data_IF_093778191289
#
_entry.id   IF_093778191289
#
_cell.length_a   1.000
_cell.length_b   1.000
_cell.length_c   1.000
_cell.angle_alpha   90.00
_cell.angle_beta   90.00
_cell.angle_gamma   90.00
#
_symmetry.space_group_name_H-M   'P 1'
#
loop_
_entity.id
_entity.type
_entity.pdbx_description
1 polymer ?
#
# COMPACT_ATOMS: atom_id res chain seq x y z
N UNK A 1 -19.01 -18.12 -33.30
CA UNK A 1 -20.13 -17.18 -34.07
C UNK A 1 -20.50 -16.12 -32.48
N UNK A 2 -20.92 -16.44 -31.36
CA UNK A 2 -21.28 -16.13 -29.86
C UNK A 2 -20.01 -14.61 -29.25
N UNK A 3 -19.11 -14.96 -29.48
CA UNK A 3 -17.60 -14.32 -28.73
C UNK A 3 -17.68 -12.69 -30.00
N UNK A 4 -18.20 -13.09 -30.75
CA UNK A 4 -17.98 -11.64 -31.30
C UNK A 4 -18.85 -10.76 -31.75
N UNK A 5 -20.16 -11.11 -31.27
CA UNK A 5 -21.16 -10.24 -30.96
C UNK A 5 -21.20 -9.24 -29.62
N UNK A 6 -20.26 -10.12 -28.42
CA UNK A 6 -19.95 -9.64 -27.09
C UNK A 6 -19.17 -8.05 -27.33
N UNK A 7 -17.78 -8.66 -27.97
CA UNK A 7 -16.51 -7.60 -28.91
C UNK A 7 -17.01 -6.21 -29.05
N UNK A 8 -18.68 -6.19 -30.21
CA UNK A 8 -18.84 -4.67 -30.82
C UNK A 8 -19.87 -4.60 -29.62
N UNK A 9 -20.25 -5.16 -29.05
CA UNK A 9 -21.38 -4.30 -28.08
C UNK A 9 -20.57 -3.83 -27.22
N UNK A 10 -19.27 -4.04 -26.47
CA UNK A 10 -18.33 -3.25 -25.69
C UNK A 10 -17.41 -2.35 -26.34
N UNK A 11 -17.38 -2.59 -27.85
CA UNK A 11 -16.84 -1.38 -28.46
C UNK A 11 -17.69 -0.34 -28.84
N UNK A 12 -19.09 -1.07 -28.74
CA UNK A 12 -19.89 0.86 -28.90
C UNK A 12 -20.36 0.92 -27.76
N UNK A 13 -19.56 0.79 -26.36
CA UNK A 13 -20.45 1.12 -25.37
C UNK A 13 -18.94 2.04 -25.06
N UNK A 14 -17.73 1.57 -25.42
CA UNK A 14 -16.41 2.76 -25.11
C UNK A 14 -16.76 3.83 -25.82
N UNK A 15 -17.28 3.51 -27.43
CA UNK A 15 -17.67 4.93 -27.87
C UNK A 15 -18.34 5.98 -27.64
N UNK A 16 -19.16 5.52 -26.67
CA UNK A 16 -20.01 6.54 -26.11
C UNK A 16 -19.90 7.28 -24.91
N UNK A 17 -18.62 7.21 -24.20
CA UNK A 17 -18.41 7.60 -22.84
C UNK A 17 -16.88 8.40 -23.22
N UNK A 18 -16.56 8.98 -24.30
CA UNK A 18 -15.90 10.17 -24.68
C UNK A 18 -15.88 11.25 -23.14
N UNK A 19 -15.65 11.60 -22.33
CA UNK A 19 -15.87 12.47 -21.52
C UNK A 19 -16.28 14.11 -22.50
N UNK A 20 -17.90 14.01 -22.03
CA UNK A 20 -18.51 15.22 -22.12
C UNK A 20 -17.72 16.63 -21.63
N UNK A 21 -16.28 17.32 -22.44
CA UNK A 21 -15.92 18.31 -21.90
C UNK A 21 -17.16 19.33 -21.81
N UNK A 22 -17.34 19.59 -20.40
CA UNK A 22 -18.72 20.02 -20.12
C UNK A 22 -18.39 22.09 -20.28
N UNK A 23 -18.82 22.17 -21.37
CA UNK A 23 -18.75 23.54 -22.06
C UNK A 23 -19.71 24.43 -21.69
N UNK A 24 -20.65 24.03 -20.54
CA UNK A 24 -21.49 24.93 -19.60
C UNK A 24 -21.54 25.14 -18.45
N UNK A 25 -20.32 25.42 -17.69
CA UNK A 25 -19.63 25.27 -16.29
C UNK A 25 -20.82 24.46 -15.54
N UNK A 26 -20.59 24.96 -13.98
CA UNK A 26 -21.06 24.10 -12.83
C UNK A 26 -22.80 23.97 -13.35
N UNK A 27 -23.39 25.18 -13.28
CA UNK A 27 -24.80 24.85 -14.14
C UNK A 27 -25.29 23.79 -14.58
N UNK A 28 -24.63 22.87 -15.36
CA UNK A 28 -25.27 22.35 -16.49
C UNK A 28 -24.26 20.98 -16.07
N UNK A 29 -23.39 20.92 -15.27
CA UNK A 29 -23.07 19.43 -14.54
C UNK A 29 -23.90 18.62 -13.22
N UNK A 30 -24.18 17.54 -13.52
CA UNK A 30 -24.94 16.72 -12.80
C UNK A 30 -24.21 15.54 -12.11
N UNK A 31 -23.83 16.44 -10.85
CA UNK A 31 -22.78 15.10 -10.17
C UNK A 31 -23.85 13.68 -9.93
N UNK A 32 -24.82 13.60 -9.82
CA UNK A 32 -25.38 12.25 -9.56
C UNK A 32 -25.30 11.39 -10.86
N UNK A 33 -25.85 11.91 -11.87
CA UNK A 33 -25.32 11.60 -13.24
C UNK A 33 -23.61 10.91 -13.33
N UNK A 34 -23.29 12.34 -12.90
CA UNK A 34 -21.54 11.41 -13.24
C UNK A 34 -21.06 10.76 -12.58
N UNK A 35 -21.92 10.74 -10.95
CA UNK A 35 -21.27 9.42 -10.62
C UNK A 35 -21.48 8.41 -10.99
N UNK A 36 -23.11 8.13 -11.46
CA UNK A 36 -23.36 7.01 -12.05
C UNK A 36 -22.77 6.06 -13.20
N UNK A 37 -21.85 7.28 -13.81
CA UNK A 37 -21.03 6.94 -15.01
C UNK A 37 -19.67 6.43 -14.42
N UNK A 38 -19.55 7.04 -13.19
CA UNK A 38 -18.07 6.82 -12.65
C UNK A 38 -17.75 5.60 -12.09
N UNK A 39 -17.83 4.06 -12.52
CA UNK A 39 -18.01 3.11 -11.91
C UNK A 39 -16.09 2.19 -11.38
N UNK A 40 -15.62 1.68 -11.11
CA UNK A 40 -14.58 1.37 -10.91
C UNK A 40 -14.37 0.67 -11.93
N UNK A 41 -15.23 0.01 -12.70
CA UNK A 41 -15.01 -0.93 -13.92
C UNK A 41 -14.57 0.03 -14.75
N UNK A 42 -15.07 1.22 -15.06
CA UNK A 42 -15.87 2.19 -16.17
C UNK A 42 -13.89 2.81 -16.24
N UNK A 43 -13.44 3.33 -14.89
CA UNK A 43 -12.55 3.69 -14.90
C UNK A 43 -10.85 3.08 -15.62
N UNK A 44 -11.23 1.63 -14.45
CA UNK A 44 -10.39 0.69 -14.97
C UNK A 44 -9.65 0.42 -16.39
N UNK A 45 -10.80 0.38 -17.26
CA UNK A 45 -11.45 0.24 -18.33
C UNK A 45 -10.82 1.45 -19.76
N UNK A 46 -10.60 2.70 -18.68
CA UNK A 46 -10.00 4.22 -19.78
C UNK A 46 -9.15 3.85 -19.19
N UNK A 47 -8.53 3.85 -17.83
CA UNK A 47 -7.08 4.51 -17.21
C UNK A 47 -6.43 3.16 -17.34
N UNK A 48 -6.43 1.95 -17.07
CA UNK A 48 -5.99 0.72 -16.40
C UNK A 48 -5.87 0.93 -15.13
N UNK A 49 -6.04 1.59 -14.13
CA UNK A 49 -6.09 1.38 -12.78
C UNK A 49 -6.73 2.43 -12.45
N UNK A 50 -7.41 2.54 -11.13
CA UNK A 50 -7.51 3.31 -10.11
C UNK A 50 -7.08 2.91 -8.84
N UNK A 51 -6.27 3.65 -7.95
CA UNK A 51 -6.40 4.29 -6.58
C UNK A 51 -7.08 5.12 -5.98
N UNK A 52 -7.83 4.50 -4.71
CA UNK A 52 -8.33 4.93 -3.62
C UNK A 52 -7.42 5.20 -2.51
N UNK A 53 -7.52 6.32 -2.45
CA UNK A 53 -6.18 6.30 -1.62
C UNK A 53 -6.86 7.67 -0.14
N UNK A 54 -6.35 7.43 0.74
CA UNK A 54 -6.60 8.11 2.32
C UNK A 54 -6.90 8.05 3.71
N UNK A 55 -7.40 8.93 4.16
CA UNK A 55 -7.26 8.71 6.05
C UNK A 55 -8.91 9.04 6.42
N UNK A 56 -9.34 8.32 6.86
CA UNK A 56 -10.03 8.57 8.47
C UNK A 56 -9.64 8.35 9.32
N UNK A 57 -10.42 9.77 10.19
CA UNK A 57 -10.22 10.12 11.71
C UNK A 57 -11.37 9.70 12.57
N UNK A 58 -11.55 8.83 13.75
CA UNK A 58 -12.17 8.79 14.50
C UNK A 58 -11.75 9.60 16.27
N UNK A 59 -12.86 10.49 15.99
CA UNK A 59 -12.80 11.23 17.00
C UNK A 59 -13.81 10.62 18.05
N UNK A 60 -13.02 10.54 19.55
CA UNK A 60 -14.35 10.23 20.36
C UNK A 60 -15.24 12.29 20.53
N UNK A 61 -16.23 11.92 21.55
CA UNK A 61 -17.03 13.26 21.23
C UNK A 61 -17.00 13.22 22.43
N UNK A 62 -16.44 13.05 23.26
CA UNK A 62 -16.83 13.10 25.02
C UNK A 62 -15.32 13.67 25.18
N UNK A 63 -14.48 13.37 24.73
CA UNK A 63 -12.96 14.48 25.20
C UNK A 63 -12.22 13.17 25.92
N UNK A 64 -12.95 11.86 26.30
CA UNK A 64 -12.10 11.17 26.89
C UNK A 64 -11.48 9.83 25.86
N UNK A 65 -10.26 10.07 25.27
CA UNK A 65 -9.95 9.08 24.18
C UNK A 65 -9.09 9.54 23.63
N UNK A 66 -8.12 8.94 22.68
CA UNK A 66 -7.03 9.53 21.79
C UNK A 66 -7.95 9.57 20.80
N UNK A 67 -7.57 10.18 19.35
CA UNK A 67 -8.20 9.89 18.09
C UNK A 67 -7.44 8.57 17.59
N UNK A 68 -8.45 8.11 16.99
CA UNK A 68 -7.47 6.47 15.86
C UNK A 68 -7.27 7.72 14.63
N UNK A 69 -6.17 6.96 13.93
CA UNK A 69 -6.64 7.08 12.44
C UNK A 69 -6.31 6.34 11.35
N UNK A 70 -6.98 5.97 10.36
CA UNK A 70 -7.07 4.47 9.90
C UNK A 70 -6.37 4.92 8.01
N UNK A 71 -5.45 5.05 7.65
CA UNK A 71 -4.89 5.29 6.59
C UNK A 71 -5.07 4.11 5.13
N UNK A 72 -5.97 4.55 4.55
CA UNK A 72 -6.98 3.21 3.68
C UNK A 72 -6.05 3.77 1.90
N UNK A 73 -5.95 2.85 1.82
CA UNK A 73 -5.31 2.27 0.02
C UNK A 73 -6.46 1.12 -0.67
N UNK A 74 -7.19 1.43 -1.59
CA UNK A 74 -7.58 0.85 -2.37
C UNK A 74 -6.98 0.89 -3.98
N UNK A 75 -6.49 -0.14 -4.57
CA UNK A 75 -6.14 -0.20 -5.99
C UNK A 75 -6.80 -1.50 -6.81
N UNK A 76 -6.94 -0.98 -8.11
CA UNK A 76 -8.07 -1.84 -8.68
C UNK A 76 -7.52 -1.76 -10.04
N UNK A 77 -6.85 -2.97 -10.73
CA UNK A 77 -6.45 -3.02 -12.02
C UNK A 77 -7.07 -4.28 -12.69
N UNK A 78 -6.54 -3.32 -14.34
CA UNK A 78 -7.40 -4.24 -15.22
C UNK A 78 -6.10 -4.74 -16.75
N UNK A 79 -5.89 -5.93 -16.70
CA UNK A 79 -5.08 -6.43 -17.67
C UNK A 79 -6.20 -6.58 -19.30
N UNK A 80 -6.29 -6.15 -19.52
CA UNK A 80 -7.56 -6.66 -20.88
C UNK A 80 -7.34 -7.81 -22.20
N UNK A 81 -5.82 -7.75 -22.03
CA UNK A 81 -4.87 -9.11 -22.69
C UNK A 81 -5.14 -10.36 -22.20
N UNK A 82 -5.37 -10.37 -20.75
CA UNK A 82 -5.61 -11.32 -20.02
C UNK A 82 -6.60 -11.97 -19.31
N UNK A 83 -7.86 -10.84 -19.34
CA UNK A 83 -9.47 -10.70 -19.07
C UNK A 83 -8.75 -10.57 -17.33
N UNK A 84 -7.57 -9.79 -16.92
CA UNK A 84 -7.48 -10.38 -15.46
C UNK A 84 -8.05 -8.85 -14.26
N UNK A 85 -9.34 -8.63 -13.90
CA UNK A 85 -9.43 -7.84 -12.86
C UNK A 85 -8.31 -8.31 -11.46
N UNK A 86 -8.24 -7.92 -10.73
CA UNK A 86 -7.03 -7.20 -9.59
C UNK A 86 -7.30 -6.03 -8.39
N UNK A 87 -7.15 -6.38 -7.56
CA UNK A 87 -7.41 -5.78 -6.62
C UNK A 87 -6.25 -6.02 -5.43
N UNK A 88 -6.06 -4.68 -4.75
CA UNK A 88 -5.32 -5.09 -3.74
C UNK A 88 -5.86 -3.56 -2.60
N UNK A 89 -6.28 -3.99 -1.11
CA UNK A 89 -6.60 -3.47 -0.32
C UNK A 89 -5.48 -3.24 0.77
N UNK A 90 -5.28 -1.51 1.53
CA UNK A 90 -4.22 -1.85 2.54
C UNK A 90 -4.94 -0.69 3.30
N UNK A 91 -4.91 -1.26 4.38
CA UNK A 91 -5.17 -0.41 5.89
C UNK A 91 -4.77 -0.19 7.13
N UNK A 92 -4.18 0.33 7.59
CA UNK A 92 -3.62 0.52 8.95
C UNK A 92 -3.98 1.61 9.54
N UNK A 93 -4.08 1.02 11.23
CA UNK A 93 -4.17 2.01 12.27
C UNK A 93 -3.15 1.72 13.44
N UNK A 94 -3.31 2.46 14.59
CA UNK A 94 -2.48 2.06 15.57
C UNK A 94 -2.22 0.92 16.41
N UNK A 95 -3.68 0.08 15.73
CA UNK A 95 -3.99 -1.52 16.36
C UNK A 95 -3.79 -2.20 15.74
N UNK A 96 -3.67 -2.33 13.93
CA UNK A 96 -3.57 -3.06 13.18
C UNK A 96 -3.24 -2.81 11.57
N UNK A 97 -2.41 -3.58 10.76
CA UNK A 97 -2.39 -3.50 9.35
C UNK A 97 -2.69 -4.78 8.87
N UNK A 98 -3.82 -4.69 7.90
CA UNK A 98 -4.53 -5.33 6.65
C UNK A 98 -3.94 -5.59 4.89
N UNK A 99 -4.21 -6.35 4.68
CA UNK A 99 -3.77 -6.13 3.00
C UNK A 99 -4.96 -7.44 2.80
N UNK A 100 -5.88 -7.02 2.06
CA UNK A 100 -6.57 -7.87 1.00
C UNK A 100 -6.12 -7.74 -0.02
N UNK A 101 -6.13 -8.86 -0.90
CA UNK A 101 -5.86 -9.23 -2.70
C UNK A 101 -6.32 -9.86 -3.49
N UNK A 102 -6.80 -9.66 -4.43
CA UNK A 102 -7.43 -10.75 -4.98
C UNK A 102 -7.16 -10.36 -6.76
N UNK A 103 -6.56 -11.87 -8.16
CA UNK A 103 -6.17 -11.68 -9.16
C UNK A 103 -6.59 -12.49 -9.80
N UNK A 104 -7.48 -12.02 -10.82
CA UNK A 104 -7.85 -13.68 -11.76
C UNK A 104 -6.89 -14.23 -12.44
N UNK A 105 -6.21 -13.64 -12.96
CA UNK A 105 -5.42 -14.80 -13.81
C UNK A 105 -4.00 -14.77 -13.39
N UNK A 106 -2.80 -15.96 -13.64
CA UNK A 106 -3.63 -17.34 -14.84
C UNK A 106 -4.37 -18.34 -13.53
N UNK A 107 -4.80 -18.13 -12.44
CA UNK A 107 -5.79 -18.63 -11.89
C UNK A 107 -6.21 -18.00 -10.57
N UNK A 108 -7.40 -17.88 -10.77
CA UNK A 108 -7.87 -16.93 -9.20
C UNK A 108 -7.45 -17.00 -8.05
N UNK A 109 -7.01 -16.24 -7.02
CA UNK A 109 -6.07 -15.96 -6.02
C UNK A 109 -6.62 -14.55 -5.15
N UNK A 110 -7.43 -15.02 -3.72
CA UNK A 110 -8.05 -14.57 -3.19
C UNK A 110 -7.53 -14.70 -1.47
N UNK A 111 -6.90 -13.99 -1.37
CA UNK A 111 -6.04 -13.82 0.24
C UNK A 111 -6.16 -12.49 1.16
N UNK A 112 -6.26 -12.82 2.44
CA UNK A 112 -5.84 -11.48 3.23
C UNK A 112 -5.14 -11.90 4.34
N UNK A 113 -4.28 -10.41 4.46
CA UNK A 113 -3.12 -10.92 5.37
C UNK A 113 -3.55 -9.57 6.41
N UNK A 114 -3.45 -10.03 8.00
CA UNK A 114 -3.76 -9.40 8.62
C UNK A 114 -2.56 -9.49 10.04
N UNK A 115 -2.27 -7.91 10.48
CA UNK A 115 -1.14 -7.93 11.71
C UNK A 115 -1.56 -6.85 12.67
N UNK A 116 -1.90 -8.03 14.31
CA UNK A 116 -2.73 -7.31 15.08
C UNK A 116 -1.47 -6.92 15.64
N UNK A 117 -0.97 -5.45 16.22
CA UNK A 117 -0.47 -4.92 16.51
C UNK A 117 -0.20 -4.76 18.10
N UNK A 118 -1.10 -5.35 18.76
CA UNK A 118 -1.37 -5.34 20.06
C UNK A 118 -1.07 -6.55 20.96
N UNK A 119 -1.11 -7.63 19.65
CA UNK A 119 -0.54 -9.35 20.09
C UNK A 119 0.80 -9.43 19.25
N UNK A 120 0.77 -8.71 18.29
CA UNK A 120 2.14 -9.17 17.52
C UNK A 120 1.78 -10.26 16.61
N UNK A 121 0.73 -10.83 16.22
CA UNK A 121 0.95 -11.62 16.10
C UNK A 121 -0.05 -11.48 13.79
N UNK A 122 0.45 -12.40 13.16
CA UNK A 122 -0.39 -12.16 11.85
C UNK A 122 -1.08 -13.30 11.49
N UNK A 123 -2.10 -13.22 10.74
CA UNK A 123 -2.78 -14.12 10.17
C UNK A 123 -3.05 -14.05 8.66
N UNK A 124 -2.63 -15.14 8.09
CA UNK A 124 -2.70 -15.37 6.68
C UNK A 124 -4.47 -15.90 6.07
N UNK A 125 -4.88 -15.69 5.18
CA UNK A 125 -5.74 -16.80 4.83
C UNK A 125 -5.68 -16.60 3.31
N UNK A 126 -6.31 -18.25 2.34
CA UNK A 126 -6.57 -17.66 1.33
C UNK A 126 -7.60 -18.23 0.60
N UNK A 127 -8.61 -17.75 0.17
CA UNK A 127 -9.93 -18.26 0.15
C UNK A 127 -10.28 -18.69 -1.66
N UNK A 128 -10.76 -19.71 -1.57
CA UNK A 128 -11.71 -19.87 -2.46
C UNK A 128 -12.61 -18.93 -2.75
N UNK A 129 -12.92 -17.82 -3.48
CA UNK A 129 -13.79 -17.39 -3.47
C UNK A 129 -14.24 -16.94 -5.53
N UNK A 130 -15.70 -16.63 -5.28
CA UNK A 130 -16.80 -16.88 -6.79
C UNK A 130 -15.90 -15.05 -6.80
N UNK A 131 -15.14 -15.58 -8.28
CA UNK A 131 -14.39 -13.72 -8.72
C UNK A 131 -16.26 -13.42 -9.46
N UNK A 132 -17.20 -13.28 -9.63
CA UNK A 132 -18.19 -12.15 -9.97
C UNK A 132 -19.03 -12.43 -8.82
N UNK A 133 -18.80 -12.15 -7.59
CA UNK A 133 -18.80 -11.94 -6.74
C UNK A 133 -17.77 -11.09 -5.87
N UNK A 134 -16.56 -11.03 -5.98
CA UNK A 134 -15.77 -9.87 -5.83
C UNK A 134 -15.52 -8.88 -7.36
N UNK A 135 -15.86 -9.00 -7.86
CA UNK A 135 -15.91 -8.14 -9.04
C UNK A 135 -17.14 -7.08 -9.12
N UNK A 136 -18.17 -8.04 -8.83
CA UNK A 136 -19.92 -7.25 -8.43
C UNK A 136 -19.94 -5.78 -7.65
N UNK A 137 -18.70 -5.27 -7.16
CA UNK A 137 -18.58 -4.41 -6.10
C UNK A 137 -18.00 -3.09 -7.68
N UNK A 138 -17.67 -3.78 -8.39
CA UNK A 138 -16.71 -2.77 -9.18
C UNK A 138 -17.86 -2.05 -10.30
N UNK A 139 -19.22 -2.56 -10.39
CA UNK A 139 -20.43 -1.78 -11.23
C UNK A 139 -20.43 -0.70 -10.30
N UNK A 140 -20.70 -0.30 -9.08
CA UNK A 140 -20.94 0.84 -8.30
C UNK A 140 -19.88 2.00 -8.75
N UNK A 141 -20.44 3.22 -8.41
CA UNK A 141 -19.38 4.22 -8.24
C UNK A 141 -18.47 4.34 -7.74
N UNK A 142 -17.14 4.71 -7.95
CA UNK A 142 -15.94 4.81 -7.45
C UNK A 142 -16.00 5.29 -6.10
N UNK A 143 -16.85 6.26 -5.52
CA UNK A 143 -16.84 6.53 -4.10
C UNK A 143 -17.71 5.60 -3.07
N UNK A 144 -18.56 4.73 -4.04
CA UNK A 144 -19.92 4.08 -3.53
C UNK A 144 -21.13 5.09 -2.62
N UNK A 145 -20.86 5.77 -3.12
CA UNK A 145 -22.04 7.13 -2.29
C UNK A 145 -23.46 6.70 -2.89
N UNK A 146 -24.37 6.87 -2.31
CA UNK A 146 -25.99 6.92 -2.34
C UNK A 146 -26.23 8.74 -2.35
N UNK A 147 -26.54 8.96 -3.45
CA UNK A 147 -27.18 10.58 -3.30
C UNK A 147 -29.08 10.37 -3.15
N UNK A 148 -29.49 8.89 -3.10
CA UNK A 148 -31.04 8.89 -3.44
C UNK A 148 -31.48 9.86 -2.62
N UNK A 149 -31.22 10.11 -1.38
CA UNK A 149 -31.81 10.60 -0.12
C UNK A 149 -30.40 11.93 0.27
N UNK A 150 -29.88 12.54 -0.59
CA UNK A 150 -29.14 13.85 -0.46
C UNK A 150 -29.90 14.74 -0.61
N UNK A 151 -29.61 16.00 0.72
CA UNK A 151 -29.94 16.86 0.46
C UNK A 151 -28.70 18.02 0.05
N UNK A 152 -28.81 18.82 -1.63
CA UNK A 152 -27.47 19.25 -2.02
C UNK A 152 -27.73 20.82 -1.21
N UNK A 153 -26.34 20.95 -0.24
CA UNK A 153 -26.37 22.43 0.68
C UNK A 153 -25.96 23.37 -0.19
N UNK A 154 -25.14 23.15 -0.89
CA UNK A 154 -24.49 24.38 -2.15
C UNK A 154 -23.61 23.03 -3.29
N UNK A 155 -23.06 24.38 -4.10
CA UNK A 155 -22.20 23.94 -5.07
C UNK A 155 -21.44 25.32 -5.47
N UNK A 156 -20.11 25.23 -5.69
CA UNK A 156 -19.26 26.21 -6.19
C UNK A 156 -18.22 25.60 -7.20
N UNK A 157 -17.47 26.27 -7.97
CA UNK A 157 -16.79 25.67 -8.87
C UNK A 157 -15.29 27.11 -8.17
N UNK A 158 -14.47 26.19 -8.20
CA UNK A 158 -13.03 26.62 -7.67
C UNK A 158 -11.85 26.00 -8.14
N UNK A 159 -11.18 26.77 -9.04
CA UNK A 159 -9.76 26.48 -9.56
C UNK A 159 -9.82 24.97 -10.69
N UNK A 160 -10.95 25.31 -11.07
CA UNK A 160 -10.41 24.11 -12.04
C UNK A 160 -11.29 22.57 -11.83
N UNK A 161 -12.14 22.67 -10.81
CA UNK A 161 -12.79 22.26 -9.89
C UNK A 161 -14.47 22.51 -9.25
N UNK A 162 -15.57 21.71 -9.99
CA UNK A 162 -16.61 21.84 -9.45
C UNK A 162 -17.08 20.99 -8.31
N UNK A 163 -17.38 21.74 -7.08
CA UNK A 163 -17.61 21.46 -5.70
C UNK A 163 -18.74 21.11 -5.29
N UNK A 164 -19.89 19.85 -5.17
CA UNK A 164 -20.76 19.96 -4.52
C UNK A 164 -21.14 19.21 -2.64
N UNK A 165 -21.16 20.38 -2.30
CA UNK A 165 -21.82 19.13 -0.85
C UNK A 165 -23.44 19.04 -0.82
N UNK A 166 -23.35 17.57 0.21
CA UNK A 166 -24.46 17.03 0.63
C UNK A 166 -24.65 16.70 1.72
N UNK A 167 -26.16 17.04 2.22
CA UNK A 167 -26.33 16.06 3.70
C UNK A 167 -26.75 14.95 3.29
N UNK A 168 -26.06 13.72 3.81
CA UNK A 168 -26.85 12.71 3.77
C UNK A 168 -27.36 11.98 4.80
N UNK A 169 -28.30 11.93 5.25
CA UNK A 169 -29.02 11.16 6.61
C UNK A 169 -28.20 11.85 7.48
N UNK A 170 -27.79 13.32 7.79
CA UNK A 170 -27.01 13.88 8.95
C UNK A 170 -25.04 13.70 8.46
N UNK A 171 -24.80 12.80 7.45
CA UNK A 171 -23.25 12.90 7.36
C UNK A 171 -22.99 13.80 6.21
N UNK A 172 -22.01 14.70 5.96
CA UNK A 172 -22.05 16.30 5.38
C UNK A 172 -20.84 15.55 4.39
N UNK A 173 -20.82 15.56 3.18
CA UNK A 173 -20.48 15.01 2.51
C UNK A 173 -20.19 16.07 0.92
N UNK A 174 -18.58 16.09 0.97
CA UNK A 174 -18.26 16.85 -0.35
C UNK A 174 -17.63 16.19 -1.28
N UNK A 175 -18.32 16.07 -2.54
CA UNK A 175 -17.63 15.63 -3.77
C UNK A 175 -16.91 16.90 -4.95
N UNK A 176 -15.13 16.07 -5.23
CA UNK A 176 -14.96 17.49 -5.75
C UNK A 176 -14.45 16.79 -7.10
N UNK A 177 -14.97 17.45 -8.55
CA UNK A 177 -15.01 16.69 -9.41
C UNK A 177 -14.15 17.38 -10.44
N UNK A 178 -13.06 17.24 -11.18
CA UNK A 178 -12.73 17.61 -12.39
C UNK A 178 -13.44 18.54 -13.11
N UNK A 179 -13.00 19.96 -13.43
CA UNK A 179 -14.55 20.44 -14.39
C UNK A 179 -14.04 20.60 -15.83
N UNK A 180 -12.70 19.57 -16.24
CA UNK A 180 -12.67 19.56 -17.64
C UNK A 180 -12.93 17.94 -17.74
N UNK A 181 -12.79 17.16 -17.06
CA UNK A 181 -12.73 15.86 -17.39
C UNK A 181 -14.10 15.19 -17.06
N UNK A 182 -14.36 15.95 -15.56
CA UNK A 182 -16.12 15.37 -15.35
C UNK A 182 -16.08 14.53 -13.59
N UNK A 183 -14.38 13.79 -13.81
CA UNK A 183 -14.08 12.48 -13.11
C UNK A 183 -13.86 13.39 -11.13
N UNK A 184 -14.42 12.58 -10.78
CA UNK A 184 -14.25 12.91 -9.44
C UNK A 184 -12.88 12.48 -8.93
N UNK A 185 -12.48 13.16 -8.18
CA UNK A 185 -10.83 13.96 -7.88
C UNK A 185 -10.64 13.21 -6.47
N UNK A 186 -11.76 13.74 -5.81
CA UNK A 186 -11.21 13.89 -4.53
C UNK A 186 -12.99 13.98 -3.42
N UNK A 187 -12.65 13.24 -2.45
CA UNK A 187 -14.41 13.51 -1.37
C UNK A 187 -13.80 13.68 -0.04
N UNK A 188 -14.37 14.46 0.50
CA UNK A 188 -14.52 14.37 2.02
C UNK A 188 -16.05 14.42 2.83
N UNK A 189 -15.84 13.69 3.58
CA UNK A 189 -17.23 13.35 4.33
C UNK A 189 -17.00 13.52 6.01
N UNK A 190 -18.16 14.11 6.71
CA UNK A 190 -17.81 14.15 8.06
C UNK A 190 -19.27 13.84 8.38
N UNK A 191 -19.33 12.60 9.03
CA UNK A 191 -19.87 11.84 10.06
C UNK A 191 -20.16 12.02 11.80
N UNK A 192 -21.64 12.27 12.20
CA UNK A 192 -21.37 12.59 13.59
C UNK A 192 -22.03 11.99 14.34
N UNK A 193 -21.82 11.06 15.00
CA UNK A 193 -22.87 9.54 15.93
C UNK A 193 -22.33 9.88 16.95
N UNK A 194 -23.39 9.26 18.10
CA UNK A 194 -23.50 9.35 19.10
C UNK A 194 -22.03 8.74 19.59
N UNK A 195 -21.02 9.66 20.53
CA UNK A 195 -20.09 9.10 20.63
C UNK A 195 -18.50 9.22 19.84
N UNK A 196 -19.08 8.91 18.69
CA UNK A 196 -18.12 9.41 17.64
C UNK A 196 -18.10 9.82 16.53
N UNK A 197 -17.29 10.76 16.23
CA UNK A 197 -17.17 11.90 14.86
C UNK A 197 -16.40 11.22 14.13
N UNK A 198 -16.82 10.88 12.91
CA UNK A 198 -15.93 10.39 11.91
C UNK A 198 -15.34 11.70 10.42
N UNK A 199 -14.42 11.33 10.08
CA UNK A 199 -13.79 12.25 9.47
C UNK A 199 -13.32 11.49 8.13
N UNK A 200 -13.73 11.47 7.07
CA UNK A 200 -13.03 10.80 6.17
C UNK A 200 -12.45 11.51 4.86
N UNK A 201 -11.56 11.37 4.31
CA UNK A 201 -10.80 12.36 3.20
C UNK A 201 -10.46 11.01 2.08
N UNK A 202 -10.91 11.06 1.11
CA UNK A 202 -10.16 10.18 -0.34
C UNK A 202 -9.78 10.80 -1.24
N UNK A 203 -8.69 10.85 -1.92
CA UNK A 203 -8.27 10.49 -3.04
C UNK A 203 -8.45 9.47 -4.11
N UNK A 204 -8.71 9.93 -6.18
CA UNK A 204 -9.32 9.13 -6.56
C UNK A 204 -8.05 9.68 -7.85
N UNK A 205 -7.58 8.57 -8.41
CA UNK A 205 -6.19 8.67 -9.08
C UNK A 205 -5.87 7.61 -10.09
N UNK A 206 -5.26 7.14 -10.81
CA UNK A 206 -4.54 6.69 -11.36
C UNK A 206 -3.69 5.50 -10.53
N UNK A 207 -3.54 4.47 -10.64
CA UNK A 207 -1.94 4.28 -9.68
C UNK A 207 -0.72 4.30 -10.30
N UNK A 208 0.33 4.71 -9.62
CA UNK A 208 1.50 5.14 -9.62
C UNK A 208 2.53 3.57 -10.22
N UNK A 209 1.90 2.28 -9.36
CA UNK A 209 2.81 1.20 -9.68
C UNK A 209 1.56 0.26 -10.52
N UNK A 210 2.19 -0.63 -11.18
CA UNK A 210 1.71 -1.98 -11.90
C UNK A 210 1.26 -2.77 -10.70
N UNK A 211 0.35 -3.87 -10.83
CA UNK A 211 0.23 -4.89 -9.84
C UNK A 211 1.50 -5.69 -9.64
N UNK A 212 2.45 -5.95 -11.03
CA UNK A 212 2.73 -7.36 -10.81
C UNK A 212 4.09 -6.96 -9.96
N UNK A 213 4.46 -6.08 -10.02
CA UNK A 213 6.12 -5.34 -9.16
C UNK A 213 5.59 -5.47 -7.28
N UNK A 214 4.47 -5.63 -6.88
CA UNK A 214 4.22 -5.76 -5.45
C UNK A 214 4.53 -7.15 -5.12
N UNK A 215 4.55 -8.34 -6.07
CA UNK A 215 4.98 -10.16 -4.96
C UNK A 215 3.64 -10.46 -4.05
N UNK A 216 2.20 -10.00 -4.44
CA UNK A 216 1.22 -10.41 -3.54
C UNK A 216 0.80 -11.69 -3.99
N UNK A 217 0.72 -11.85 -5.62
CA UNK A 217 0.30 -13.08 -6.25
C UNK A 217 0.97 -14.34 -5.08
N UNK A 218 2.75 -14.22 -5.44
CA UNK A 218 3.77 -14.84 -5.03
C UNK A 218 3.40 -15.11 -3.40
N UNK A 219 3.12 -14.50 -2.73
CA UNK A 219 2.84 -14.37 -1.22
C UNK A 219 1.91 -14.86 -0.97
N UNK A 220 0.66 -15.00 -1.59
CA UNK A 220 -0.97 -15.39 -1.30
C UNK A 220 -1.40 -17.06 -1.67
N UNK A 221 -0.11 -16.91 -3.06
CA UNK A 221 -0.02 -18.59 -3.82
C UNK A 221 0.84 -19.76 -2.93
N UNK A 222 2.06 -18.72 -2.03
CA UNK A 222 2.73 -19.59 -1.33
C UNK A 222 2.22 -20.55 0.00
N UNK A 223 0.85 -19.65 0.13
CA UNK A 223 -0.06 -19.32 1.61
C UNK A 223 -0.51 -20.57 1.71
N UNK A 224 -0.85 -21.50 0.62
CA UNK A 224 -2.55 -22.31 0.32
C UNK A 224 -1.69 -23.48 1.31
N UNK A 225 -2.47 -23.60 2.48
CA UNK A 225 -2.09 -25.12 2.99
C UNK A 225 -2.05 -25.01 4.38
N UNK A 226 -2.07 -23.98 5.13
CA UNK A 226 -1.52 -24.08 6.70
C UNK A 226 -2.68 -22.79 7.21
N UNK A 227 -3.28 -22.84 8.16
CA UNK A 227 -3.68 -21.90 9.33
C UNK A 227 -3.00 -22.18 10.36
N UNK A 228 -1.48 -21.00 9.84
CA UNK A 228 -0.72 -21.33 10.91
C UNK A 228 0.77 -21.08 10.04
N UNK A 229 1.31 -19.66 11.28
CA UNK A 229 2.64 -19.14 10.82
C UNK A 229 3.08 -19.15 9.81
N UNK A 230 3.73 -17.79 9.32
CA UNK A 230 4.51 -17.54 7.82
C UNK A 230 5.42 -18.67 7.49
N UNK A 231 5.11 -19.06 6.40
CA UNK A 231 5.88 -20.29 5.72
C UNK A 231 7.14 -19.76 6.04
N UNK A 232 8.22 -20.62 6.77
CA UNK A 232 9.53 -20.38 6.76
C UNK A 232 10.21 -21.32 5.56
N UNK A 233 10.69 -20.30 5.10
CA UNK A 233 12.20 -20.51 4.45
C UNK A 233 12.84 -20.08 5.97
N UNK A 234 13.18 -20.59 6.78
CA UNK A 234 14.17 -20.95 8.34
C UNK A 234 15.93 -20.67 7.37
N UNK A 235 16.24 -19.78 6.97
CA UNK A 235 17.19 -19.25 7.26
C UNK A 235 17.71 -19.60 8.51
N UNK A 236 18.22 -20.93 8.82
CA UNK A 236 19.35 -21.23 10.07
C UNK A 236 20.30 -20.76 10.30
N UNK A 237 21.11 -20.24 9.23
CA UNK A 237 22.23 -19.48 9.28
C UNK A 237 22.15 -18.19 10.42
N UNK A 238 23.64 -18.55 10.70
CA UNK A 238 24.19 -17.28 11.62
C UNK A 238 24.20 -15.98 10.69
N UNK A 239 24.25 -14.73 10.77
CA UNK A 239 24.69 -13.78 10.15
C UNK A 239 26.11 -13.82 9.87
N UNK A 240 26.58 -13.68 8.43
CA UNK A 240 27.73 -13.53 8.43
C UNK A 240 27.97 -13.16 7.24
N UNK A 241 29.15 -12.54 6.13
CA UNK A 241 28.74 -12.03 5.39
C UNK A 241 30.47 -11.10 5.24
N UNK A 242 31.37 -11.10 3.84
CA UNK A 242 32.33 -10.84 3.37
C UNK A 242 32.01 -10.14 1.99
N UNK A 243 31.76 -8.60 2.03
CA UNK A 243 31.07 -7.41 0.45
C UNK A 243 32.23 -6.60 0.54
N UNK A 244 31.51 -5.71 -0.19
CA UNK A 244 31.73 -4.05 -0.28
C UNK A 244 30.26 -3.18 0.10
N UNK A 245 30.88 -2.30 0.73
CA UNK A 245 29.70 -1.19 1.27
C UNK A 245 29.79 -0.46 -0.23
N UNK A 246 28.39 0.47 -0.30
CA UNK A 246 28.29 1.27 -1.69
C UNK A 246 29.28 2.24 -2.14
N UNK A 247 30.27 2.25 -1.67
CA UNK A 247 31.49 3.45 -1.89
C UNK A 247 32.86 2.36 -2.30
N UNK A 248 32.53 1.44 -2.46
CA UNK A 248 33.42 0.18 -2.98
C UNK A 248 34.41 -0.55 -1.71
N UNK A 249 34.17 0.24 -0.31
CA UNK A 249 35.07 -0.98 0.68
C UNK A 249 35.01 -1.83 0.85
N UNK A 250 35.81 -2.92 1.28
CA UNK A 250 35.66 -3.85 1.65
C UNK A 250 35.03 -3.89 3.27
N UNK A 251 34.15 -4.66 3.67
CA UNK A 251 33.30 -4.69 4.90
C UNK A 251 32.82 -6.36 4.92
N UNK A 252 32.59 -6.82 6.64
CA UNK A 252 32.56 -7.47 6.91
C UNK A 252 31.48 -8.22 8.18
N UNK A 253 31.30 -8.95 8.32
CA UNK A 253 30.39 -9.27 9.49
C UNK A 253 30.52 -8.64 10.61
N UNK A 254 31.98 -8.11 10.69
CA UNK A 254 32.86 -7.44 12.28
C UNK A 254 32.38 -6.99 12.98
N UNK A 255 31.62 -5.94 11.97
CA UNK A 255 30.86 -4.84 12.34
C UNK A 255 29.56 -4.96 13.38
N UNK A 256 28.81 -6.17 13.30
CA UNK A 256 27.75 -6.59 14.03
C UNK A 256 28.51 -6.84 15.81
N UNK A 257 29.45 -6.94 15.98
CA UNK A 257 30.38 -7.14 17.03
C UNK A 257 30.21 -6.03 18.32
N UNK A 258 29.32 -6.58 19.16
CA UNK A 258 28.80 -5.32 20.62
C UNK A 258 27.58 -4.97 20.04
N UNK A 259 27.17 -5.04 19.35
CA UNK A 259 25.62 -4.93 19.11
C UNK A 259 25.02 -5.52 19.78
N UNK A 260 23.47 -4.33 20.08
CA UNK A 260 22.33 -5.21 20.91
C UNK A 260 21.36 -6.08 20.07
N UNK A 261 21.16 -5.27 19.02
CA UNK A 261 20.10 -5.88 17.64
C UNK A 261 20.64 -5.12 16.21
N UNK A 262 20.38 -5.91 15.91
CA UNK A 262 20.98 -5.95 13.87
C UNK A 262 19.37 -6.07 13.03
N UNK A 263 19.57 -5.49 11.94
CA UNK A 263 18.44 -5.09 11.37
C UNK A 263 19.02 -5.30 10.06
N UNK A 264 18.76 -6.23 9.87
CA UNK A 264 19.10 -6.51 7.69
C UNK A 264 18.24 -6.50 6.83
N UNK A 265 18.42 -5.08 6.87
CA UNK A 265 16.85 -4.73 5.20
C UNK A 265 17.30 -5.09 3.93
N UNK A 266 17.02 -5.98 3.12
CA UNK A 266 16.97 -6.15 2.00
C UNK A 266 16.11 -5.02 1.02
N UNK A 267 16.82 -3.91 0.33
CA UNK A 267 16.11 -3.15 -0.22
C UNK A 267 16.40 -2.80 -1.75
N UNK A 268 15.99 -2.31 -2.64
CA UNK A 268 16.25 -1.53 -3.76
C UNK A 268 15.64 -0.70 -4.53
N UNK A 269 16.75 0.32 -5.30
CA UNK A 269 16.87 1.63 -5.92
C UNK A 269 15.78 1.79 -6.63
N UNK A 270 15.11 0.81 -6.89
CA UNK A 270 13.63 1.17 -7.75
C UNK A 270 12.19 0.96 -6.91
N UNK A 271 13.12 0.46 -5.54
CA UNK A 271 11.65 0.30 -4.71
C UNK A 271 10.95 0.86 -3.92
N UNK A 272 10.12 1.62 -4.41
CA UNK A 272 9.11 2.63 -3.58
C UNK A 272 8.81 2.72 -2.08
N UNK A 273 8.93 1.35 -1.70
CA UNK A 273 8.55 1.07 -0.67
C UNK A 273 9.50 1.52 0.25
N UNK A 274 10.76 0.64 0.12
CA UNK A 274 12.11 0.63 0.57
C UNK A 274 12.26 2.65 0.78
N UNK A 275 12.63 3.20 -0.50
CA UNK A 275 12.82 4.46 0.10
C UNK A 275 11.79 5.02 0.79
N UNK A 276 10.38 4.73 0.87
CA UNK A 276 9.66 5.49 1.72
C UNK A 276 9.80 5.41 3.54
N UNK A 277 10.46 4.22 3.57
CA UNK A 277 10.66 3.48 5.22
C UNK A 277 12.40 4.21 5.46
N UNK A 278 13.24 4.15 4.83
CA UNK A 278 14.09 4.12 4.91
C UNK A 278 14.98 6.16 5.30
N UNK A 279 14.25 6.85 5.75
CA UNK A 279 14.20 7.98 6.57
C UNK A 279 13.62 7.92 7.73
N UNK A 280 12.90 7.04 7.74
CA UNK A 280 12.37 6.83 9.32
C UNK A 280 13.14 5.54 9.99
N UNK A 281 13.92 4.61 9.06
CA UNK A 281 14.82 3.86 9.44
C UNK A 281 15.97 5.00 9.99
N UNK A 282 16.32 5.49 9.37
CA UNK A 282 17.49 6.75 9.98
C UNK A 282 17.48 7.25 10.52
N UNK A 283 16.01 7.69 11.08
CA UNK A 283 16.10 8.76 12.41
C UNK A 283 15.88 8.03 13.71
N UNK A 284 15.49 6.67 13.46
CA UNK A 284 15.65 5.65 14.55
C UNK A 284 17.22 4.99 14.75
N UNK A 285 17.94 4.97 13.56
CA UNK A 285 18.88 4.89 13.59
C UNK A 285 20.00 5.84 14.49
N UNK A 286 19.88 6.87 14.00
CA UNK A 286 20.47 8.03 14.83
C UNK A 286 20.10 7.34 16.26
N UNK A 287 18.93 7.81 16.62
CA UNK A 287 18.43 7.51 17.88
C UNK A 287 19.13 7.15 18.94
N UNK A 288 19.07 5.58 18.35
CA UNK A 288 19.09 4.28 19.23
C UNK A 288 20.64 3.80 18.89
N UNK A 289 21.81 4.17 17.94
CA UNK A 289 22.79 3.33 17.63
C UNK A 289 23.66 3.31 18.81
N UNK A 290 23.82 4.04 19.73
CA UNK A 290 24.44 4.64 20.71
C UNK A 290 24.47 3.47 21.74
N UNK A 291 23.09 2.91 21.51
CA UNK A 291 22.33 2.26 22.83
C UNK A 291 22.48 0.58 21.95
N UNK A 292 23.33 0.38 20.91
CA UNK A 292 23.40 -0.90 20.64
C UNK A 292 22.78 -1.40 19.41
N UNK A 293 21.77 -0.56 18.62
CA UNK A 293 20.80 -0.42 17.15
C UNK A 293 22.35 -0.65 16.08
N UNK A 294 22.10 -1.58 15.17
CA UNK A 294 22.53 -1.66 14.05
C UNK A 294 21.83 -1.94 13.03
N UNK A 295 21.15 -0.27 12.15
CA UNK A 295 20.94 -1.39 10.80
C UNK A 295 21.65 -1.70 9.67
N UNK A 296 21.90 -2.73 8.74
CA UNK A 296 22.68 -2.64 7.48
C UNK A 296 21.33 -2.78 6.05
N UNK A 297 21.84 -1.86 5.35
CA UNK A 297 20.80 -2.14 4.04
C UNK A 297 21.89 -3.23 2.94
N UNK A 298 20.92 -3.84 2.40
CA UNK A 298 21.10 -4.78 1.71
C UNK A 298 20.92 -4.79 0.16
N UNK A 299 21.52 -4.56 -0.98
CA UNK A 299 21.00 -4.06 -2.26
C UNK A 299 21.77 -5.05 -3.32
N UNK A 300 20.78 -6.20 -4.19
CA UNK A 300 21.48 -6.58 -5.37
C UNK A 300 21.88 -5.89 -6.15
N UNK A 301 23.20 -5.86 -6.65
CA UNK A 301 23.84 -4.94 -7.88
C UNK A 301 23.90 -5.99 -8.91
N UNK A 302 23.10 -5.54 -10.06
CA UNK A 302 22.43 -5.84 -11.65
C UNK A 302 21.91 -4.90 -12.31
N UNK A 303 21.55 -5.32 -13.24
CA UNK A 303 20.95 -4.29 -14.76
C UNK A 303 20.25 -3.83 -14.10
N UNK A 304 19.55 -3.48 -12.99
CA UNK A 304 17.87 -2.80 -12.72
C UNK A 304 18.71 -2.15 -11.18
N UNK A 305 19.52 -2.23 -10.75
CA UNK A 305 20.23 -1.53 -9.18
C UNK A 305 21.65 -1.80 -9.92
N UNK A 306 22.55 -0.26 -10.24
CA UNK A 306 23.99 -0.16 -10.24
C UNK A 306 24.22 0.55 -8.54
N UNK A 307 25.31 0.76 -8.48
CA UNK A 307 26.31 1.36 -7.13
C UNK A 307 26.05 2.97 -7.26
N UNK A 308 25.59 3.51 -8.37
CA UNK A 308 25.33 4.98 -8.75
C UNK A 308 24.06 5.30 -8.05
N UNK A 309 23.17 4.16 -8.58
CA UNK A 309 21.37 4.80 -8.58
C UNK A 309 21.45 4.45 -7.23
N UNK A 310 21.72 3.21 -6.12
CA UNK A 310 21.82 2.96 -4.44
C UNK A 310 22.57 3.98 -4.21
N UNK A 311 23.74 4.42 -4.27
CA UNK A 311 24.41 5.89 -4.15
C UNK A 311 23.29 7.52 -3.90
N UNK A 312 22.83 7.34 -5.15
CA UNK A 312 21.96 8.81 -5.28
C UNK A 312 20.94 8.50 -4.18
N UNK A 313 20.44 7.35 -3.84
CA UNK A 313 18.84 7.35 -3.61
C UNK A 313 19.38 7.61 -1.60
N UNK A 314 20.69 6.86 -1.42
CA UNK A 314 20.88 6.80 0.29
C UNK A 314 21.60 8.33 0.51
N UNK A 315 22.01 9.16 -0.43
CA UNK A 315 22.53 10.41 -0.49
C UNK A 315 21.29 11.80 -0.21
N UNK A 316 19.96 10.96 -1.46
CA UNK A 316 18.63 11.92 -1.33
C UNK A 316 18.17 12.05 0.16
N UNK A 317 18.62 10.94 0.87
CA UNK A 317 18.08 10.34 2.15
C UNK A 317 18.65 11.10 3.24
N UNK A 318 19.43 11.21 2.88
CA UNK A 318 20.78 10.95 3.87
C UNK A 318 21.32 9.82 4.88
N UNK A 319 20.96 8.63 4.48
CA UNK A 319 21.65 7.28 5.18
C UNK A 319 22.79 7.79 6.02
N UNK A 320 22.69 6.97 7.24
CA UNK A 320 24.03 7.10 7.66
C UNK A 320 24.40 5.82 8.15
N UNK A 321 23.42 4.50 8.25
CA UNK A 321 23.95 3.38 8.27
C UNK A 321 24.74 2.87 6.96
N UNK A 322 25.21 2.10 7.47
CA UNK A 322 25.89 0.75 6.22
C UNK A 322 25.32 0.54 5.21
N UNK A 323 25.87 0.51 4.42
CA UNK A 323 24.42 -0.32 2.89
C UNK A 323 25.51 -0.81 2.03
N UNK A 324 25.50 -2.26 2.02
CA UNK A 324 26.44 -2.97 1.46
C UNK A 324 25.90 -3.71 0.48
N UNK A 325 26.43 -3.93 -0.74
CA UNK A 325 26.01 -5.08 -1.63
C UNK A 325 25.88 -6.90 -1.34
N UNK A 326 24.80 -7.40 -1.73
CA UNK A 326 24.64 -8.51 -1.64
C UNK A 326 25.53 -9.52 -1.88
N UNK A 327 25.67 -10.45 -1.48
CA UNK A 327 26.96 -11.43 -1.25
C UNK A 327 25.99 -13.01 -1.25
N UNK A 328 26.98 -13.88 -1.55
CA UNK A 328 26.43 -15.09 -1.98
C UNK A 328 26.03 -15.58 0.00
N UNK A 329 27.07 -15.30 0.62
CA UNK A 329 26.54 -15.79 2.37
C UNK A 329 25.27 -15.21 2.47
N UNK A 330 24.68 -13.97 1.81
CA UNK A 330 23.43 -13.64 2.69
C UNK A 330 22.43 -14.47 1.63
N UNK A 331 22.54 -14.74 0.13
CA UNK A 331 21.44 -15.37 -0.51
C UNK A 331 20.68 -15.94 0.71
N UNK A 332 21.08 -16.60 1.55
CA UNK A 332 19.96 -17.70 2.66
C UNK A 332 18.66 -16.91 3.13
N UNK A 333 19.18 -15.39 3.29
CA UNK A 333 18.23 -14.64 3.59
C UNK A 333 17.35 -13.50 2.61
N UNK A 334 17.84 -13.62 1.25
CA UNK A 334 17.07 -13.34 0.26
C UNK A 334 15.62 -13.77 0.74
N UNK A 335 14.86 -13.41 0.47
CA UNK A 335 13.40 -13.47 0.13
C UNK A 335 12.58 -13.13 -1.58
N UNK A 336 11.48 -13.27 -2.19
CA UNK A 336 10.67 -12.64 -2.97
C UNK A 336 10.29 -11.23 -2.69
N UNK A 337 10.17 -10.49 -1.26
CA UNK A 337 9.69 -9.77 -1.03
C UNK A 337 10.45 -8.42 -0.81
N UNK A 338 9.95 -7.15 -1.02
CA UNK A 338 10.89 -5.85 -0.79
C UNK A 338 10.33 -4.65 0.13
N UNK A 339 10.19 -3.92 0.50
CA UNK A 339 11.30 -4.23 1.86
C UNK A 339 11.49 -5.73 2.43
N UNK A 340 12.52 -6.36 2.78
CA UNK A 340 12.30 -7.38 3.54
C UNK A 340 13.44 -7.27 4.62
N UNK A 341 13.02 -7.53 5.94
CA UNK A 341 14.01 -7.61 6.84
C UNK A 341 14.21 -8.37 7.72
N UNK A 342 15.16 -8.99 8.70
CA UNK A 342 16.13 -9.71 9.26
C UNK A 342 16.43 -9.25 10.72
N UNK A 343 15.96 -9.62 11.74
CA UNK A 343 16.65 -9.11 12.54
C UNK A 343 17.61 -10.47 13.66
N UNK A 344 18.74 -9.73 13.91
CA UNK A 344 19.53 -10.48 14.68
C UNK A 344 20.22 -10.47 15.89
N UNK A 345 20.56 -10.49 16.98
CA UNK A 345 21.53 -10.34 18.31
C UNK A 345 23.09 -9.78 17.45
N UNK A 346 23.25 -9.19 18.43
CA UNK A 346 25.31 -8.75 18.21
C UNK A 346 25.82 -9.93 17.80
N UNK A 347 25.41 -11.13 18.27
CA UNK A 347 26.50 -12.76 17.89
C UNK A 347 25.95 -13.44 16.49
N UNK A 348 25.00 -12.27 15.77
CA UNK A 348 24.29 -12.76 14.63
C UNK A 348 23.71 -13.81 14.25
N UNK A 349 23.07 -14.31 15.50
CA UNK A 349 21.83 -14.91 15.59
C UNK A 349 20.58 -14.50 15.28
N UNK A 350 19.74 -15.55 14.46
CA UNK A 350 18.52 -14.92 13.84
C UNK A 350 17.40 -14.72 15.59
N UNK A 351 17.04 -13.70 15.66
CA UNK A 351 15.77 -13.11 16.03
C UNK A 351 14.73 -12.79 16.26
N UNK A 352 13.08 -13.20 16.59
CA UNK A 352 12.25 -13.09 15.73
C UNK A 352 11.94 -13.70 14.59
N UNK A 353 10.94 -12.98 13.88
CA UNK A 353 10.45 -13.51 12.53
C UNK A 353 10.67 -12.34 11.50
N UNK A 354 10.89 -13.01 10.61
CA UNK A 354 11.39 -12.07 9.46
C UNK A 354 10.37 -11.08 9.15
N UNK A 355 10.48 -9.63 8.67
CA UNK A 355 9.66 -8.94 8.00
C UNK A 355 9.26 -8.72 6.82
N UNK A 356 8.10 -8.90 6.17
CA UNK A 356 8.03 -8.41 5.01
C UNK A 356 7.56 -7.15 4.73
N UNK A 357 7.86 -6.47 3.84
CA UNK A 357 7.26 -4.83 3.28
C UNK A 357 7.63 -4.07 4.51
N UNK A 358 6.82 -3.03 4.06
CA UNK A 358 6.72 -1.79 4.57
C UNK A 358 6.42 -1.74 6.34
N UNK A 359 7.16 -0.98 7.28
CA UNK A 359 6.52 -0.24 8.18
C UNK A 359 6.73 0.68 8.72
N UNK A 360 5.55 1.39 9.00
CA UNK A 360 6.06 2.76 9.44
C UNK A 360 6.89 3.42 10.81
N UNK A 361 7.49 4.34 11.19
CA UNK A 361 8.46 4.68 12.26
C UNK A 361 8.08 4.00 13.54
N UNK A 362 6.93 4.47 14.13
CA UNK A 362 6.43 3.96 15.74
C UNK A 362 6.57 2.33 15.90
N UNK A 363 5.74 1.41 14.67
CA UNK A 363 6.07 -0.43 14.65
C UNK A 363 7.26 -0.36 14.78
N UNK A 364 8.50 0.30 14.08
CA UNK A 364 9.85 0.02 13.75
C UNK A 364 10.98 0.34 15.09
N UNK A 365 10.21 1.46 15.58
CA UNK A 365 10.59 1.76 16.98
C UNK A 365 10.38 1.13 18.24
N UNK A 366 8.89 0.72 18.25
CA UNK A 366 8.26 -0.55 19.17
C UNK A 366 9.27 -1.65 19.03
N UNK A 367 9.10 -2.48 17.89
CA UNK A 367 10.39 -3.84 17.50
C UNK A 367 12.02 -3.51 18.47
N UNK A 368 12.40 -1.96 17.65
CA UNK A 368 13.74 -1.81 18.54
C UNK A 368 13.90 -1.59 19.82
N UNK A 369 12.70 -1.00 20.55
CA UNK A 369 13.12 -0.75 22.13
C UNK A 369 12.42 -2.01 22.77
N UNK A 370 11.52 -3.04 22.27
CA UNK A 370 11.51 -4.24 23.19
C UNK A 370 12.65 -4.76 22.74
N UNK A 371 13.69 -5.35 21.68
CA UNK A 371 14.75 -5.62 21.27
C UNK A 371 16.04 -5.28 22.12
N UNK A 372 16.13 -3.73 22.03
CA UNK A 372 17.28 -3.49 22.96
C UNK A 372 17.58 -3.54 25.03
N UNK A 373 15.73 -3.28 25.37
CA UNK A 373 15.67 -3.75 26.42
C UNK A 373 15.54 -5.14 26.92
N UNK A 374 15.73 -5.96 25.98
CA UNK A 374 16.32 -7.67 26.85
C UNK A 374 17.70 -7.35 26.68
#
# INVERSE_FOLDING_TARGET
MKKSISLLLALLLVMSMMPLAFAGGIDSFDPVKALEQQSVWNYVNEFGSLAVEGQIFYVPTDGEGEADEVTVSYRYYYDPENDNPAYVSEQSSNDYYLIHYFECYPKPICGSYIYDMATEENTVSVDELDVDVLVSSWYNNIGGFDLSDAELKYSEENDGEYVFAYDVNGAFLKLYFDAVSGWLRYSTEENREDGLNTYTTLVYSECSESLPDRGYREFFAGSTGTSGTSGEKAADGKLSFHTKDVYGNDIDSSIIAGKKLVLLNFWEPWCGWCLKEMPDMEKLYRKYKDQGLLFIGVYKRDEDATDEEALEEITNIGITYPIIQDCAELQQFENDAWPCTYVFDGEGNKIGDTIDGYKPEDAWEALIIQNLLR
#
